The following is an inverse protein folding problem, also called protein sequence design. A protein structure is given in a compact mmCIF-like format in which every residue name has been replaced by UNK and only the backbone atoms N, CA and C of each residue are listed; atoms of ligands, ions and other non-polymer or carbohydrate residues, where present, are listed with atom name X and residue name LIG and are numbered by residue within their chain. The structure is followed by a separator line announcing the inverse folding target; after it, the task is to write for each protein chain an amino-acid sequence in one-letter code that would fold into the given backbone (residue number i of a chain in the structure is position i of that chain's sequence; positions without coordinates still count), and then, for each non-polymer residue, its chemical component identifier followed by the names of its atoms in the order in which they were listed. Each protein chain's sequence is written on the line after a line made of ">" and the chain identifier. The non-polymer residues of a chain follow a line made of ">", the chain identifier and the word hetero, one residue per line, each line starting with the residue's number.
data_IF_147215120367
#
_entry.id   IF_147215120367
#
_cell.length_a   1.000
_cell.length_b   1.000
_cell.length_c   1.000
_cell.angle_alpha   90.00
_cell.angle_beta   90.00
_cell.angle_gamma   90.00
#
_symmetry.space_group_name_H-M   'P 1'
#
loop_
_entity.id
_entity.type
_entity.pdbx_description
1 polymer ?
#
# COMPACT_ATOMS: atom_id res chain seq x y z
N UNK A 1 49.45 -31.73 -7.54
CA UNK A 1 50.56 -30.82 -7.57
C UNK A 1 50.04 -30.10 -8.85
N UNK A 2 49.56 -28.28 -8.82
CA UNK A 2 48.94 -27.71 -9.95
C UNK A 2 50.28 -27.65 -11.21
N UNK A 3 50.08 -27.91 -12.41
CA UNK A 3 50.50 -27.30 -13.54
C UNK A 3 50.51 -25.71 -13.96
N UNK A 4 51.98 -25.08 -13.18
CA UNK A 4 51.66 -23.44 -14.01
C UNK A 4 52.22 -23.48 -15.34
N UNK A 5 51.65 -23.34 -16.15
CA UNK A 5 51.20 -23.07 -17.32
C UNK A 5 52.70 -21.93 -17.56
N UNK A 6 53.59 -21.74 -18.55
CA UNK A 6 54.94 -20.76 -18.24
C UNK A 6 54.55 -20.45 -19.83
N UNK A 7 54.00 -19.01 -19.67
CA UNK A 7 54.30 -18.44 -21.72
C UNK A 7 55.63 -17.80 -21.26
N UNK A 8 56.21 -18.45 -22.39
CA UNK A 8 57.67 -17.69 -22.91
C UNK A 8 57.59 -16.59 -23.78
N UNK A 9 57.79 -15.40 -23.55
CA UNK A 9 58.27 -14.42 -24.73
C UNK A 9 59.45 -13.99 -25.15
N UNK A 10 59.60 -14.21 -26.45
CA UNK A 10 60.45 -14.23 -27.07
C UNK A 10 61.73 -12.58 -27.50
N UNK A 11 60.71 -11.83 -26.73
CA UNK A 11 60.96 -10.69 -27.11
C UNK A 11 61.09 -9.27 -25.89
N UNK A 12 62.18 -8.81 -26.45
CA UNK A 12 62.40 -7.68 -25.56
C UNK A 12 61.60 -7.27 -24.87
N UNK A 13 61.24 -7.14 -23.64
CA UNK A 13 59.92 -6.30 -23.10
C UNK A 13 60.55 -4.63 -22.80
N UNK A 14 59.79 -3.89 -23.44
CA UNK A 14 60.50 -2.41 -23.97
C UNK A 14 59.41 -1.25 -23.09
N UNK A 15 58.61 -2.11 -22.62
CA UNK A 15 57.41 -1.71 -21.22
C UNK A 15 56.51 -2.68 -20.45
N UNK A 16 56.03 -2.37 -19.79
CA UNK A 16 55.19 -3.03 -19.37
C UNK A 16 54.35 -2.34 -18.03
N UNK A 17 52.84 -2.48 -18.10
CA UNK A 17 52.10 -1.60 -17.11
C UNK A 17 50.91 -3.14 -16.97
N UNK A 18 51.40 -2.95 -15.82
CA UNK A 18 50.62 -3.96 -14.64
C UNK A 18 49.28 -2.99 -14.68
N UNK A 19 47.53 -3.96 -15.11
CA UNK A 19 46.52 -3.77 -15.16
C UNK A 19 46.22 -3.63 -13.71
N UNK A 20 46.42 -2.37 -12.99
CA UNK A 20 45.95 -2.32 -11.43
C UNK A 20 44.45 -2.41 -11.46
N UNK A 21 44.29 -3.47 -10.79
CA UNK A 21 42.71 -3.73 -10.68
C UNK A 21 41.95 -2.39 -9.71
N UNK A 22 41.21 -1.54 -11.01
CA UNK A 22 40.51 -1.12 -10.38
C UNK A 22 39.34 -1.01 -9.17
N UNK A 23 39.69 -0.47 -7.68
CA UNK A 23 38.97 -1.18 -6.70
C UNK A 23 37.43 -1.11 -6.94
N UNK A 24 36.88 -2.53 -7.18
CA UNK A 24 35.34 -2.45 -7.15
C UNK A 24 34.72 -1.22 -6.58
N UNK A 25 33.72 -0.62 -7.25
CA UNK A 25 32.50 0.37 -6.66
C UNK A 25 31.68 -0.14 -5.55
N UNK A 26 32.18 0.55 -4.53
CA UNK A 26 30.92 0.27 -3.13
C UNK A 26 30.11 -0.80 -3.72
N UNK A 27 29.39 -1.14 -3.38
CA UNK A 27 27.74 -1.62 -3.77
C UNK A 27 27.31 -1.10 -2.83
N UNK A 28 26.46 -0.46 -2.67
CA UNK A 28 25.19 0.28 -2.14
C UNK A 28 25.19 -0.82 -0.82
N UNK A 29 24.75 -0.89 0.39
CA UNK A 29 24.24 -1.83 1.31
C UNK A 29 22.76 -1.94 0.65
N UNK A 30 22.41 -3.31 1.21
CA UNK A 30 20.82 -4.12 1.16
C UNK A 30 20.30 -3.18 2.41
N UNK A 31 18.89 -2.07 1.65
CA UNK A 31 18.49 -1.26 2.58
C UNK A 31 16.62 -2.04 2.64
N UNK A 32 16.38 -2.55 3.68
CA UNK A 32 14.86 -3.28 3.63
C UNK A 32 13.78 -1.86 3.68
N UNK A 33 12.82 -1.97 2.93
CA UNK A 33 11.68 -0.56 2.56
C UNK A 33 10.80 -0.82 3.90
N UNK A 34 10.57 -2.25 4.53
CA UNK A 34 10.03 -2.41 5.43
C UNK A 34 10.15 -2.08 6.87
N UNK A 35 11.13 -1.81 7.06
CA UNK A 35 12.21 -1.43 8.17
C UNK A 35 12.67 0.30 7.48
N UNK A 36 12.44 0.67 6.90
CA UNK A 36 13.20 2.09 6.12
C UNK A 36 12.02 3.21 7.31
N UNK A 37 12.96 3.91 8.16
CA UNK A 37 12.32 5.32 8.81
C UNK A 37 12.20 6.00 7.62
N UNK A 38 10.90 7.03 8.16
CA UNK A 38 10.63 7.94 7.07
C UNK A 38 9.79 9.19 7.95
N UNK A 39 10.91 10.51 7.98
CA UNK A 39 10.82 11.44 8.79
C UNK A 39 9.24 12.11 8.49
N UNK A 40 9.06 12.54 7.29
CA UNK A 40 8.05 12.97 6.74
C UNK A 40 6.94 12.21 5.29
N UNK A 41 6.36 12.29 4.87
CA UNK A 41 5.39 11.89 4.34
C UNK A 41 5.54 13.59 2.76
N UNK A 42 6.41 12.96 1.91
CA UNK A 42 6.43 13.92 0.41
C UNK A 42 5.04 14.52 0.71
N UNK A 43 5.03 16.06 -0.09
CA UNK A 43 4.27 16.68 -0.77
C UNK A 43 3.40 16.67 -1.77
N UNK A 44 1.93 16.63 -1.82
CA UNK A 44 1.23 15.76 -3.20
C UNK A 44 0.10 15.55 -2.76
N UNK A 45 -0.98 14.86 -3.52
CA UNK A 45 -1.79 14.04 -3.93
C UNK A 45 -1.38 12.23 -3.26
N UNK A 46 -1.87 11.63 -2.49
CA UNK A 46 -1.49 10.19 -2.07
C UNK A 46 -3.03 9.08 -2.25
N UNK A 47 -2.71 8.75 -2.11
CA UNK A 47 -3.91 7.40 -2.10
C UNK A 47 -4.00 6.80 -0.77
N UNK A 48 -5.36 6.97 -0.50
CA UNK A 48 -6.50 6.83 1.06
C UNK A 48 -7.22 6.13 0.82
N UNK A 49 -7.56 5.17 1.91
CA UNK A 49 -8.49 5.04 1.89
C UNK A 49 -9.27 5.05 3.48
N UNK A 50 -10.69 5.39 3.16
CA UNK A 50 -11.36 6.29 4.15
C UNK A 50 -12.68 4.90 4.77
N UNK A 51 -12.37 4.68 6.32
CA UNK A 51 -13.32 3.83 6.63
C UNK A 51 -14.71 4.25 7.30
N UNK A 52 -15.33 4.08 7.23
CA UNK A 52 -16.88 4.18 8.16
C UNK A 52 -16.96 3.03 9.07
N UNK A 53 -16.92 2.89 10.69
CA UNK A 53 -16.77 2.31 11.05
C UNK A 53 -18.52 2.32 12.33
N UNK A 54 -19.21 1.85 11.94
CA UNK A 54 -20.43 1.46 12.71
C UNK A 54 -19.84 1.10 14.11
N UNK A 55 -19.85 0.87 15.18
CA UNK A 55 -19.60 0.89 16.19
C UNK A 55 -20.58 0.47 16.95
N UNK A 56 -21.00 -1.17 17.51
CA UNK A 56 -22.03 -0.94 18.32
C UNK A 56 -21.61 -1.09 19.75
N UNK A 57 -22.15 -0.26 20.53
CA UNK A 57 -21.39 0.10 22.03
C UNK A 57 -22.81 -0.57 23.21
N UNK A 58 -21.96 -0.58 24.77
CA UNK A 58 -23.42 -0.28 25.26
C UNK A 58 -24.42 0.78 25.23
N UNK A 59 -23.36 1.85 25.07
CA UNK A 59 -24.27 2.85 25.13
C UNK A 59 -25.29 3.73 23.97
N UNK A 60 -25.34 2.53 22.92
CA UNK A 60 -25.58 2.56 21.58
C UNK A 60 -24.68 2.49 20.46
N UNK A 61 -25.37 2.56 19.23
CA UNK A 61 -24.04 2.48 18.18
C UNK A 61 -23.39 3.81 18.20
N UNK A 62 -22.41 3.61 17.50
CA UNK A 62 -21.79 5.08 17.15
C UNK A 62 -21.19 5.02 15.92
N UNK A 63 -21.01 6.49 15.25
CA UNK A 63 -20.56 6.07 14.13
C UNK A 63 -18.60 6.75 14.05
N UNK A 64 -17.78 6.47 13.47
CA UNK A 64 -16.25 6.59 13.26
C UNK A 64 -16.12 6.92 12.02
N UNK A 65 -15.18 8.30 11.24
CA UNK A 65 -14.39 7.59 10.44
C UNK A 65 -12.96 7.46 10.45
N UNK A 66 -11.83 7.06 10.08
CA UNK A 66 -10.45 6.83 9.79
C UNK A 66 -10.19 6.69 9.08
N UNK A 67 -8.97 7.75 8.20
CA UNK A 67 -8.45 7.31 7.08
C UNK A 67 -6.75 6.74 7.16
N UNK A 68 -6.44 6.07 6.46
CA UNK A 68 -5.45 5.67 6.34
C UNK A 68 -4.62 6.10 4.69
N UNK A 69 -3.37 6.88 5.13
CA UNK A 69 -3.00 7.13 3.95
C UNK A 69 -1.34 6.49 3.71
N UNK A 70 -1.44 5.92 2.48
CA UNK A 70 -0.41 5.05 1.66
C UNK A 70 0.66 5.34 1.09
N UNK A 71 2.18 5.57 1.39
CA UNK A 71 3.10 5.55 0.32
C UNK A 71 3.71 4.46 -0.23
N UNK A 72 4.36 4.93 -1.44
CA UNK A 72 5.57 4.27 -1.96
C UNK A 72 6.79 4.31 -0.70
N UNK A 73 7.37 3.52 -0.88
CA UNK A 73 8.87 3.53 -0.12
C UNK A 73 9.93 2.60 -0.97
N UNK A 74 11.08 3.02 -1.02
CA UNK A 74 11.55 2.58 -1.82
C UNK A 74 12.79 1.73 -1.08
N UNK A 75 13.47 0.84 -1.13
CA UNK A 75 15.18 0.01 -0.65
C UNK A 75 15.80 -0.33 -1.73
N UNK A 76 16.60 -1.31 -1.51
CA UNK A 76 17.20 -2.14 -1.70
C UNK A 76 17.52 -3.52 -1.21
N UNK A 77 17.50 -4.40 -1.99
CA UNK A 77 17.37 -6.07 -1.73
C UNK A 77 18.11 -6.31 -2.92
N UNK A 78 19.36 -7.41 -2.55
CA UNK A 78 19.69 -8.05 -3.54
C UNK A 78 20.66 -7.10 -4.32
N UNK A 79 20.66 -6.06 -4.02
CA UNK A 79 21.66 -5.14 -4.83
C UNK A 79 20.20 -4.69 -6.16
N UNK A 80 19.11 -4.28 -6.07
CA UNK A 80 18.32 -4.01 -6.73
C UNK A 80 17.05 -3.56 -6.11
N UNK A 81 16.71 -1.55 -6.75
CA UNK A 81 15.82 -1.16 -6.46
C UNK A 81 14.42 -1.83 -6.03
N UNK A 82 14.37 -1.86 -5.02
CA UNK A 82 12.81 -2.43 -4.73
C UNK A 82 11.85 -1.53 -4.16
N UNK A 83 10.86 -1.64 -4.28
CA UNK A 83 9.53 -0.53 -3.71
C UNK A 83 7.94 -1.27 -3.60
N UNK A 84 7.96 -0.82 -1.98
CA UNK A 84 6.51 -0.98 -1.87
C UNK A 84 5.77 -0.27 -1.31
N UNK A 85 4.42 -0.51 -1.40
CA UNK A 85 3.61 0.49 -0.63
C UNK A 85 3.48 0.23 0.71
N UNK A 86 3.48 1.06 1.68
CA UNK A 86 3.03 0.98 2.81
C UNK A 86 2.04 2.11 3.54
N UNK A 87 1.34 1.69 4.49
CA UNK A 87 0.67 2.87 5.71
C UNK A 87 1.32 3.70 6.32
N UNK A 88 1.09 4.95 5.84
CA UNK A 88 2.35 5.97 6.45
C UNK A 88 1.58 6.66 7.71
N UNK A 89 0.53 6.56 7.24
CA UNK A 89 -0.49 8.21 8.49
C UNK A 89 -2.06 7.24 8.39
N UNK A 90 -2.33 7.57 9.53
CA UNK A 90 -3.82 7.24 10.20
C UNK A 90 -4.22 8.58 10.95
N UNK A 91 -5.66 9.09 10.33
CA UNK A 91 -5.97 10.06 10.99
C UNK A 91 -7.65 10.36 11.10
N UNK A 92 -8.45 10.25 12.45
CA UNK A 92 -9.50 10.48 12.16
C UNK A 92 -10.33 12.32 11.72
N UNK A 93 -10.98 12.61 10.43
CA UNK A 93 -11.44 13.90 10.02
C UNK A 93 -12.06 15.10 11.67
N UNK A 94 -11.44 15.83 11.40
CA UNK A 94 -11.92 17.06 12.11
C UNK A 94 -13.44 17.52 12.49
N UNK A 95 -14.01 17.10 11.62
CA UNK A 95 -15.50 16.98 12.20
C UNK A 95 -16.53 16.01 13.04
N UNK A 96 -15.52 15.47 14.00
CA UNK A 96 -15.78 14.45 14.42
C UNK A 96 -14.98 14.33 15.83
N UNK A 97 -14.31 16.07 16.20
CA UNK A 97 -13.46 15.85 17.49
C UNK A 97 -14.02 16.20 18.17
N UNK A 98 -15.25 15.35 19.38
CA UNK A 98 -15.94 15.34 20.47
C UNK A 98 -14.72 15.30 21.33
N UNK A 99 -14.92 15.46 22.86
CA UNK A 99 -14.05 15.33 23.82
C UNK A 99 -13.51 13.85 23.55
N UNK A 100 -14.47 13.49 23.88
CA UNK A 100 -14.19 11.84 23.72
C UNK A 100 -13.79 11.16 22.53
N UNK A 101 -13.63 11.87 21.30
CA UNK A 101 -12.26 11.45 20.36
C UNK A 101 -10.97 12.18 20.52
N UNK A 102 -10.74 12.98 21.25
CA UNK A 102 -9.09 13.40 21.54
C UNK A 102 -8.16 12.22 21.33
N UNK A 103 -8.58 11.29 22.28
CA UNK A 103 -8.15 10.18 22.44
C UNK A 103 -7.36 9.06 20.99
N UNK A 104 -8.97 9.44 20.14
CA UNK A 104 -8.71 8.23 19.27
C UNK A 104 -7.72 9.23 18.34
N UNK A 105 -7.84 10.73 18.03
CA UNK A 105 -7.12 11.67 17.17
C UNK A 105 -5.40 11.45 17.97
N UNK A 106 -5.61 11.35 19.37
CA UNK A 106 -4.25 11.05 19.59
C UNK A 106 -3.08 9.61 19.43
N UNK A 107 -3.86 9.01 19.47
CA UNK A 107 -3.70 7.59 19.15
C UNK A 107 -3.50 7.05 17.77
N UNK A 108 -4.01 8.04 17.27
CA UNK A 108 -3.93 7.93 15.34
C UNK A 108 -2.13 8.57 15.14
N UNK A 109 -2.40 9.64 15.81
CA UNK A 109 -1.22 11.01 15.67
C UNK A 109 0.30 9.67 15.90
N UNK A 110 -0.21 8.69 16.90
CA UNK A 110 0.95 7.80 17.55
C UNK A 110 1.36 6.93 16.63
N UNK A 111 0.43 6.08 16.06
CA UNK A 111 0.24 5.24 15.33
C UNK A 111 0.77 5.58 13.86
N UNK A 112 0.24 6.63 13.06
CA UNK A 112 1.24 7.41 12.00
C UNK A 112 2.49 7.37 12.23
N UNK A 113 2.89 7.86 13.64
CA UNK A 113 4.77 8.24 14.14
C UNK A 113 5.17 6.62 13.87
N UNK A 114 4.67 5.50 14.63
CA UNK A 114 5.14 4.44 14.66
C UNK A 114 4.79 3.42 13.04
N UNK A 115 4.25 3.94 12.05
CA UNK A 115 4.34 3.10 11.03
C UNK A 115 4.61 3.88 10.12
N UNK A 116 5.30 5.20 10.28
CA UNK A 116 6.63 6.34 9.66
C UNK A 116 8.29 4.90 9.85
N UNK A 117 8.10 4.74 11.35
CA UNK A 117 9.11 3.66 11.63
C UNK A 117 9.32 2.49 11.40
N UNK A 118 8.38 1.68 10.40
CA UNK A 118 8.04 0.68 10.28
C UNK A 118 7.38 -0.27 11.36
N UNK A 119 6.96 -0.02 12.30
CA UNK A 119 6.29 -0.22 13.41
C UNK A 119 5.09 -0.73 13.45
N UNK A 120 4.06 -0.08 11.82
CA UNK A 120 2.96 -0.51 12.27
C UNK A 120 2.13 -1.48 12.22
N UNK A 121 2.18 -3.05 11.97
CA UNK A 121 1.71 -4.53 12.20
C UNK A 121 1.73 -4.29 13.69
N UNK A 122 3.03 -3.98 14.47
CA UNK A 122 2.98 -4.52 15.69
C UNK A 122 2.13 -3.41 16.83
N UNK A 123 2.41 -2.03 16.20
CA UNK A 123 1.42 -1.05 17.33
C UNK A 123 -0.25 -1.31 16.74
N UNK A 124 -0.55 -1.88 15.69
CA UNK A 124 -1.98 -2.71 15.78
C UNK A 124 -1.97 -3.38 16.51
N UNK A 125 -0.91 -4.41 16.30
CA UNK A 125 -1.46 -6.00 17.82
C UNK A 125 -1.34 -4.84 18.68
N UNK A 126 -0.65 -4.18 19.57
CA UNK A 126 -0.91 -3.88 20.66
C UNK A 126 -2.00 -3.13 20.98
N UNK A 127 -2.35 -2.22 19.94
CA UNK A 127 -3.63 -1.40 19.89
C UNK A 127 -4.65 -2.50 20.46
N UNK A 128 -5.07 -3.39 19.68
CA UNK A 128 -5.63 -5.02 20.21
C UNK A 128 -6.01 -4.93 21.29
N UNK A 129 -4.81 -5.18 22.49
CA UNK A 129 -4.65 -5.58 23.96
C UNK A 129 -5.26 -4.15 24.64
N UNK A 130 -6.13 -3.52 24.18
CA UNK A 130 -6.39 -1.95 24.94
C UNK A 130 -7.75 -2.22 25.45
N UNK A 131 -8.03 -2.55 26.64
CA UNK A 131 -9.32 -3.18 27.36
C UNK A 131 -9.97 -1.49 27.77
N UNK A 132 -11.36 -1.98 28.11
CA UNK A 132 -12.39 -0.66 29.08
C UNK A 132 -13.22 -1.12 29.54
N UNK A 133 -13.59 -0.93 30.87
CA UNK A 133 -14.73 -1.24 31.79
C UNK A 133 -15.72 -0.81 31.23
N UNK A 134 -16.55 0.11 30.03
CA UNK A 134 -17.58 -0.09 29.34
C UNK A 134 -18.23 -0.80 28.85
N UNK A 135 -17.92 -2.16 29.11
CA UNK A 135 -18.13 -3.74 28.50
C UNK A 135 -18.13 -3.65 26.58
N UNK A 136 -18.72 -4.54 26.13
CA UNK A 136 -18.07 -5.03 24.90
C UNK A 136 -18.22 -3.88 23.81
N UNK A 137 -17.62 -3.88 22.64
CA UNK A 137 -17.96 -3.28 21.20
C UNK A 137 -17.76 -4.54 20.29
N UNK A 138 -19.25 -4.42 19.85
CA UNK A 138 -19.49 -5.41 18.68
C UNK A 138 -19.48 -4.67 17.10
N UNK A 139 -18.02 -5.26 16.36
CA UNK A 139 -17.98 -4.65 15.48
C UNK A 139 -17.34 -5.87 14.22
N UNK A 140 -17.60 -5.97 13.27
CA UNK A 140 -16.78 -6.50 11.89
C UNK A 140 -17.60 -7.96 12.15
N UNK A 141 -16.66 -8.90 11.05
CA UNK A 141 -16.98 -10.54 11.06
C UNK A 141 -15.99 -11.06 11.11
N UNK A 142 -15.70 -12.44 11.69
CA UNK A 142 -15.33 -13.59 11.19
C UNK A 142 -15.23 -14.22 10.38
N UNK A 143 -14.65 -14.77 9.45
CA UNK A 143 -14.87 -15.76 8.52
C UNK A 143 -16.00 -16.79 8.54
N UNK A 144 -17.03 -16.95 9.71
CA UNK A 144 -17.92 -17.73 9.74
C UNK A 144 -19.19 -17.02 9.77
N UNK A 145 -19.06 -15.27 9.22
CA UNK A 145 -19.92 -14.82 9.29
C UNK A 145 -20.52 -14.00 10.77
N UNK A 146 -20.06 -14.24 11.74
CA UNK A 146 -19.95 -14.16 13.49
C UNK A 146 -19.47 -13.04 13.05
N UNK A 147 -20.13 -11.89 14.37
CA UNK A 147 -20.52 -10.57 14.81
C UNK A 147 -18.74 -10.62 16.13
N UNK A 148 -17.84 -9.84 15.71
CA UNK A 148 -16.16 -10.07 16.25
C UNK A 148 -17.09 -9.15 17.38
N UNK A 149 -16.76 -9.24 19.08
CA UNK A 149 -16.88 -8.71 20.05
C UNK A 149 -15.37 -8.47 20.11
N UNK A 150 -14.86 -6.67 21.26
CA UNK A 150 -13.69 -5.94 20.99
C UNK A 150 -13.71 -5.99 22.39
N UNK A 151 -12.65 -5.76 23.32
CA UNK A 151 -12.55 -5.57 24.77
C UNK A 151 -12.31 -3.40 24.76
N UNK A 152 -12.55 -2.84 23.93
CA UNK A 152 -12.93 -1.24 23.54
C UNK A 152 -12.90 -1.03 22.54
N UNK A 153 -12.95 0.15 22.32
CA UNK A 153 -12.71 1.06 20.98
C UNK A 153 -12.23 1.10 20.03
N UNK A 154 -10.88 1.14 20.71
CA UNK A 154 -9.47 1.31 20.22
C UNK A 154 -9.56 -0.22 19.58
N UNK A 155 -9.57 -1.33 20.04
CA UNK A 155 -9.18 -2.19 20.13
C UNK A 155 -10.58 -2.61 18.88
N UNK A 156 -11.39 -2.33 18.16
CA UNK A 156 -12.22 -2.50 17.44
C UNK A 156 -11.80 -1.88 16.28
N UNK A 157 -11.30 -0.65 16.29
CA UNK A 157 -10.62 0.12 15.68
C UNK A 157 -9.53 -0.43 14.82
N UNK A 158 -8.22 -0.85 15.77
CA UNK A 158 -6.94 -1.31 15.29
C UNK A 158 -7.67 -2.47 14.39
N UNK A 159 -8.60 -3.45 15.01
CA UNK A 159 -8.88 -4.86 13.74
C UNK A 159 -9.39 -4.02 12.35
N UNK A 160 -10.61 -3.07 12.88
CA UNK A 160 -10.56 -2.48 11.15
C UNK A 160 -9.79 -2.13 10.31
N UNK A 161 -8.42 -1.50 10.90
CA UNK A 161 -7.29 -0.98 10.51
C UNK A 161 -6.77 -2.25 9.46
N UNK A 162 -6.51 -3.45 10.50
CA UNK A 162 -5.66 -4.77 10.25
C UNK A 162 -6.30 -5.63 9.17
N UNK A 163 -7.78 -5.35 9.36
CA UNK A 163 -8.47 -5.86 7.98
C UNK A 163 -8.21 -5.43 6.74
N UNK A 164 -8.29 -3.97 7.09
CA UNK A 164 -8.12 -3.34 5.34
C UNK A 164 -6.71 -3.23 5.22
N UNK A 165 -5.79 -3.30 5.86
CA UNK A 165 -4.17 -3.22 5.47
C UNK A 165 -4.03 -4.74 4.83
N UNK A 166 -4.97 -5.96 5.33
CA UNK A 166 -4.96 -7.14 4.57
C UNK A 166 -5.66 -6.92 3.84
N UNK A 167 -6.35 -6.98 3.31
CA UNK A 167 -7.38 -6.76 1.89
C UNK A 167 -6.02 -5.86 0.75
N UNK A 168 -5.35 -4.76 1.42
CA UNK A 168 -4.50 -3.97 1.05
C UNK A 168 -3.38 -4.98 0.50
N UNK A 169 -2.63 -6.24 0.98
CA UNK A 169 -1.79 -7.04 0.61
C UNK A 169 -0.53 -6.32 1.54
N UNK A 170 -0.38 -5.84 2.61
CA UNK A 170 0.71 -5.17 3.47
C UNK A 170 0.61 -6.46 4.56
N UNK A 171 -0.90 -6.39 5.03
CA UNK A 171 -1.19 -7.58 6.48
C UNK A 171 -1.20 -8.75 5.39
N UNK A 172 -1.32 -9.98 6.37
CA UNK A 172 -1.33 -11.49 5.87
C UNK A 172 -2.80 -11.94 6.63
N UNK A 173 -2.94 -13.16 6.80
CA UNK A 173 -4.63 -14.04 6.97
C UNK A 173 -4.16 -13.32 8.84
N UNK A 174 -3.19 -13.51 9.62
CA UNK A 174 -3.09 -13.40 10.43
C UNK A 174 -2.42 -12.33 11.38
N UNK A 175 -2.69 -11.16 10.42
CA UNK A 175 -1.91 -10.22 10.94
C UNK A 175 -0.89 -9.63 11.15
N UNK A 176 0.02 -10.02 10.22
CA UNK A 176 1.45 -10.17 10.06
C UNK A 176 1.73 -9.52 8.84
N UNK A 177 3.16 -8.92 8.94
CA UNK A 177 3.22 -8.08 7.97
C UNK A 177 3.81 -9.36 7.00
N UNK A 178 3.75 -9.11 5.54
CA UNK A 178 4.06 -9.98 4.76
C UNK A 178 5.37 -10.16 4.25
N UNK A 179 6.09 -11.16 4.15
CA UNK A 179 7.20 -10.92 3.14
C UNK A 179 7.80 -10.06 2.04
N UNK A 180 8.71 -9.59 1.73
CA UNK A 180 9.06 -8.33 0.85
C UNK A 180 8.68 -9.00 -0.21
N UNK A 181 9.34 -10.13 -0.95
CA UNK A 181 9.41 -9.99 -2.17
C UNK A 181 7.59 -10.32 -2.76
N UNK A 182 6.84 -10.82 -1.72
CA UNK A 182 5.26 -10.71 -1.98
C UNK A 182 4.91 -8.94 -2.21
N UNK A 183 5.39 -8.39 -0.66
CA UNK A 183 4.94 -6.84 -1.32
C UNK A 183 5.59 -6.49 -2.16
N UNK A 184 6.98 -6.22 -3.00
CA UNK A 184 7.39 -6.20 -4.16
C UNK A 184 6.43 -6.58 -5.33
N UNK A 185 6.34 -7.83 -5.68
CA UNK A 185 5.47 -8.07 -6.41
C UNK A 185 3.77 -8.05 -7.09
N UNK A 186 3.15 -7.52 -5.29
CA UNK A 186 2.14 -7.09 -5.67
C UNK A 186 2.04 -5.70 -6.09
N UNK A 187 3.17 -4.40 -5.53
CA UNK A 187 3.54 -2.87 -5.82
C UNK A 187 4.04 -2.69 -7.47
N UNK A 188 4.76 -3.56 -7.80
CA UNK A 188 4.77 -3.90 -9.40
C UNK A 188 3.56 -4.17 -9.93
N UNK A 189 2.92 -4.84 -10.04
CA UNK A 189 1.77 -5.64 -10.40
C UNK A 189 0.29 -4.54 -10.51
N UNK A 190 0.35 -3.67 -9.52
CA UNK A 190 -0.51 -3.07 -9.23
C UNK A 190 -0.07 -1.45 -9.88
N UNK A 191 1.21 -0.86 -9.90
CA UNK A 191 2.00 -0.10 -10.78
C UNK A 191 1.46 -0.61 -12.31
N UNK A 192 1.74 -1.71 -12.62
CA UNK A 192 1.78 -1.93 -14.53
C UNK A 192 0.28 -2.19 -14.50
N UNK A 193 -0.34 -2.17 -14.15
CA UNK A 193 -1.91 -2.16 -14.29
C UNK A 193 -2.20 -0.68 -14.27
N UNK A 194 -1.84 0.34 -13.18
CA UNK A 194 -2.41 1.47 -13.50
C UNK A 194 -1.59 2.26 -14.18
N UNK A 195 0.04 2.08 -14.83
CA UNK A 195 0.33 2.81 -15.76
C UNK A 195 -0.34 2.08 -17.31
N UNK A 196 -0.51 1.19 -17.28
CA UNK A 196 -1.69 0.36 -18.57
C UNK A 196 -2.65 1.19 -19.01
N UNK A 197 -3.34 1.65 -17.51
CA UNK A 197 -4.95 2.32 -18.04
C UNK A 197 -4.69 3.19 -18.31
N UNK A 198 -5.61 3.54 -19.93
CA UNK A 198 -4.78 4.94 -20.77
C UNK A 198 -6.69 5.99 -20.00
N UNK A 199 -6.57 5.70 -18.41
CA UNK A 199 -7.38 6.89 -18.16
C UNK A 199 -6.27 7.34 -17.26
N UNK A 200 -6.12 8.71 -17.33
CA UNK A 200 -5.35 9.75 -16.33
C UNK A 200 -5.89 9.68 -15.53
N UNK A 201 -5.38 9.88 -14.25
CA UNK A 201 -5.44 10.47 -12.85
C UNK A 201 -6.17 11.53 -13.18
N UNK A 202 -7.01 12.33 -13.02
CA UNK A 202 -6.92 13.67 -12.93
C UNK A 202 -5.60 14.49 -12.26
N UNK A 203 -4.57 15.03 -12.93
CA UNK A 203 -3.76 16.19 -12.67
C UNK A 203 -4.88 17.24 -12.16
N UNK A 204 -4.14 18.26 -11.29
CA UNK A 204 -5.21 18.74 -10.56
C UNK A 204 -5.90 19.54 -11.29
N UNK A 205 -7.24 20.01 -11.82
CA UNK A 205 -8.08 20.13 -12.45
C UNK A 205 -7.40 21.59 -12.48
N UNK A 206 -6.66 22.01 -13.87
CA UNK A 206 -6.52 23.48 -14.43
C UNK A 206 -7.68 23.74 -15.06
N UNK A 207 -8.58 24.65 -14.12
CA UNK A 207 -9.61 24.83 -14.99
C UNK A 207 -9.11 25.97 -16.13
N UNK A 208 -9.09 25.62 -17.22
CA UNK A 208 -8.29 26.73 -18.61
C UNK A 208 -9.58 26.28 -19.05
N UNK A 209 -10.23 27.64 -18.92
CA UNK A 209 -11.54 28.12 -19.84
C UNK A 209 -11.30 27.21 -21.19
N UNK A 210 -12.85 26.96 -21.66
CA UNK A 210 -13.13 26.08 -22.86
C UNK A 210 -12.35 26.60 -23.80
N UNK A 211 -11.42 25.76 -24.64
CA UNK A 211 -11.29 25.66 -26.03
C UNK A 211 -11.88 24.22 -26.93
N UNK A 212 -13.30 24.10 -27.51
CA UNK A 212 -13.61 23.64 -28.16
C UNK A 212 -12.87 23.05 -29.57
N UNK A 213 -12.39 22.03 -29.45
CA UNK A 213 -12.21 21.51 -30.68
C UNK A 213 -11.77 19.29 -30.40
N UNK A 214 -12.58 18.87 -31.38
CA UNK A 214 -12.33 17.95 -31.78
C UNK A 214 -11.74 16.34 -30.91
N UNK A 215 -13.34 15.67 -31.44
CA UNK A 215 -13.14 14.54 -31.40
C UNK A 215 -12.08 14.04 -32.46
N UNK A 216 -11.15 12.99 -32.25
CA UNK A 216 -10.85 11.81 -33.32
C UNK A 216 -10.64 10.65 -32.15
N UNK A 217 -11.02 9.18 -33.47
CA UNK A 217 -11.48 8.29 -32.34
C UNK A 217 -10.14 7.28 -32.21
N UNK A 218 -10.71 6.79 -31.11
CA UNK A 218 -9.74 5.61 -30.48
C UNK A 218 -10.53 4.01 -31.18
N UNK A 219 -9.71 3.09 -30.90
CA UNK A 219 -9.90 1.61 -31.59
C UNK A 219 -10.59 0.89 -31.34
N UNK A 220 -11.62 0.46 -31.55
CA UNK A 220 -12.52 -0.50 -31.47
C UNK A 220 -11.95 -1.80 -30.61
N UNK A 221 -11.84 -1.91 -29.29
CA UNK A 221 -11.48 -2.98 -28.90
C UNK A 221 -12.77 -3.79 -27.91
N UNK A 222 -13.13 -4.97 -28.38
CA UNK A 222 -14.16 -5.84 -28.48
C UNK A 222 -14.80 -5.40 -26.64
N UNK A 223 -15.88 -4.95 -26.83
CA UNK A 223 -16.40 -4.79 -25.23
C UNK A 223 -17.25 -5.54 -24.78
N UNK A 224 -16.65 -6.73 -24.14
CA UNK A 224 -16.62 -7.52 -23.11
C UNK A 224 -17.91 -6.52 -21.80
N UNK A 225 -18.71 -6.63 -21.97
CA UNK A 225 -19.96 -6.35 -20.62
C UNK A 225 -19.71 -6.77 -19.68
N UNK A 226 -19.27 -6.34 -18.48
CA UNK A 226 -19.71 -7.54 -17.32
C UNK A 226 -20.97 -6.21 -16.30
N UNK A 227 -22.14 -6.90 -16.08
CA UNK A 227 -23.16 -6.35 -15.55
C UNK A 227 -23.67 -5.33 -16.48
N UNK A 228 -23.79 -5.27 -17.35
CA UNK A 228 -23.80 -4.20 -18.72
C UNK A 228 -23.47 -2.75 -18.48
N UNK A 229 -22.12 -2.82 -18.31
CA UNK A 229 -20.52 -1.91 -17.78
C UNK A 229 -19.47 -2.25 -18.87
N UNK A 230 -18.91 -1.36 -19.66
CA UNK A 230 -18.12 -1.90 -20.42
C UNK A 230 -16.52 -2.25 -19.32
N UNK A 231 -15.83 -3.85 -19.62
CA UNK A 231 -14.93 -3.95 -19.08
C UNK A 231 -14.00 -3.24 -19.09
N UNK A 232 -12.93 -2.83 -18.25
CA UNK A 232 -11.51 -2.04 -18.01
C UNK A 232 -10.64 -2.53 -18.25
N UNK A 233 -10.75 -3.76 -17.70
CA UNK A 233 -9.52 -5.12 -17.51
C UNK A 233 -9.67 -5.66 -16.46
N UNK A 234 -9.45 -6.49 -15.87
CA UNK A 234 -8.82 -7.48 -15.02
C UNK A 234 -7.98 -7.44 -14.07
N UNK A 235 -8.85 -7.84 -12.54
CA UNK A 235 -8.25 -6.97 -11.25
C UNK A 235 -6.81 -7.64 -11.35
N UNK A 236 -6.01 -6.23 -10.71
CA UNK A 236 -4.58 -6.79 -10.43
C UNK A 236 -4.45 -7.97 -9.00
N UNK A 237 -5.22 -8.10 -8.56
CA UNK A 237 -5.81 -9.27 -7.41
C UNK A 237 -5.19 -10.42 -8.00
N UNK A 238 -4.12 -11.57 -8.06
CA UNK A 238 -4.04 -12.62 -8.41
C UNK A 238 -4.96 -13.59 -8.01
N UNK A 239 -5.54 -13.58 -6.51
CA UNK A 239 -6.91 -14.07 -6.12
C UNK A 239 -8.40 -14.06 -6.32
N UNK A 240 -8.33 -12.89 -7.23
CA UNK A 240 -9.68 -12.71 -7.87
C UNK A 240 -10.01 -12.79 -9.10
N UNK A 241 -9.14 -11.92 -10.10
CA UNK A 241 -8.98 -12.19 -10.88
C UNK A 241 -10.16 -11.80 -12.00
N UNK A 242 -11.68 -11.15 -11.46
CA UNK A 242 -12.57 -10.48 -11.86
C UNK A 242 -12.42 -9.27 -12.60
N UNK A 243 -13.87 -9.40 -13.33
CA UNK A 243 -14.17 -7.95 -14.18
C UNK A 243 -13.48 -6.69 -13.40
N UNK A 244 -12.81 -5.72 -14.25
CA UNK A 244 -13.24 -4.54 -13.89
C UNK A 244 -13.97 -3.69 -14.47
N UNK A 245 -14.98 -3.09 -13.82
CA UNK A 245 -15.66 -1.74 -14.72
C UNK A 245 -15.50 -0.73 -14.58
N UNK A 246 -16.03 0.26 -15.37
CA UNK A 246 -15.74 1.90 -14.69
C UNK A 246 -16.96 1.67 -13.80
N UNK A 247 -16.08 2.18 -12.23
CA UNK A 247 -17.73 2.72 -12.03
C UNK A 247 -17.74 4.15 -11.22
N UNK A 248 -18.02 4.97 -11.32
CA UNK A 248 -18.29 6.56 -11.33
C UNK A 248 -16.78 7.30 -11.68
N UNK A 249 -16.47 6.90 -12.80
CA UNK A 249 -15.11 7.11 -13.69
C UNK A 249 -13.90 6.70 -13.03
N UNK A 250 -14.13 5.18 -12.33
CA UNK A 250 -13.09 4.51 -11.51
C UNK A 250 -13.21 2.91 -11.86
N UNK A 251 -12.04 2.60 -12.55
CA UNK A 251 -11.94 1.03 -12.40
C UNK A 251 -12.24 0.62 -11.09
N UNK A 252 -12.96 -0.54 -10.84
CA UNK A 252 -13.44 -1.29 -9.90
C UNK A 252 -13.66 -2.57 -10.11
N UNK A 253 -13.29 -3.70 -9.23
CA UNK A 253 -13.29 -4.54 -9.16
C UNK A 253 -14.83 -5.38 -8.78
N UNK A 254 -15.62 -5.98 -9.71
CA UNK A 254 -17.18 -6.23 -9.38
C UNK A 254 -16.82 -7.51 -8.16
N UNK A 255 -15.77 -8.31 -7.60
CA UNK A 255 -15.71 -9.21 -6.87
C UNK A 255 -14.84 -8.97 -5.75
N UNK A 256 -13.80 -8.31 -5.73
CA UNK A 256 -13.14 -8.29 -4.59
C UNK A 256 -13.36 -6.60 -4.08
N UNK A 257 -14.11 -5.45 -4.62
CA UNK A 257 -14.16 -4.28 -4.76
C UNK A 257 -12.65 -3.41 -4.39
N UNK A 258 -12.02 -4.13 -5.21
CA UNK A 258 -10.31 -3.06 -5.20
C UNK A 258 -10.70 -2.18 -6.40
N UNK A 259 -10.48 -0.57 -6.05
CA UNK A 259 -10.79 0.12 -7.08
C UNK A 259 -9.36 1.02 -6.88
N UNK A 260 -8.92 1.66 -8.37
CA UNK A 260 -7.90 2.48 -8.29
C UNK A 260 -8.15 3.96 -7.21
N UNK A 261 -9.55 4.13 -7.19
CA UNK A 261 -9.65 5.64 -6.84
C UNK A 261 -9.69 5.70 -4.98
N UNK A 262 -9.65 4.49 -4.14
CA UNK A 262 -9.92 3.97 -2.98
C UNK A 262 -9.09 3.98 -2.36
#
# INVERSE_FOLDING_TARGET
>A
MGTQDIISIDRKIVGFAVVKEEPAAPTLPDVDPRSLRIDKREGGSWESTTLKLELTTSAGPRAIYVVIGYGRVCGRSNGREVCIERPLEFFVPANQSSTEHQWVSATMRTLSLAARGGFAAKALADLRKVTWDRGPIWYGKNAAGKTLTHESEVAAIAWAIQNELRKRRYLDENFEERPLDEMVAHFERVRAYRDALAYDSPSPLVIAAPSVSRLDAAPAAAHQMAQGRPVVGTCPDPNCQGDMILLDGCPTCTSCSYSKCT
#
